data_IF_649481297384
#
_entry.id   IF_649481297384
#
_cell.length_a   1.000
_cell.length_b   1.000
_cell.length_c   1.000
_cell.angle_alpha   90.00
_cell.angle_beta   90.00
_cell.angle_gamma   90.00
#
_symmetry.space_group_name_H-M   'P 1'
#
loop_
_entity.id
_entity.type
_entity.pdbx_description
1 polymer ?
#
# COMPACT_ATOMS: atom_id res chain seq x y z
N UNK A 1 31.41 -1.25 18.00
CA UNK A 1 30.86 -0.47 17.88
C UNK A 1 29.23 -0.42 17.86
N UNK A 2 29.16 0.35 18.73
CA UNK A 2 27.42 0.80 19.57
C UNK A 2 26.44 0.97 18.40
N UNK A 3 25.80 0.53 17.47
CA UNK A 3 24.92 1.10 16.72
C UNK A 3 23.44 1.35 17.30
N UNK A 4 24.17 2.98 17.90
CA UNK A 4 22.73 3.28 18.64
C UNK A 4 21.62 2.92 17.36
N UNK A 5 20.63 2.74 17.97
CA UNK A 5 19.21 2.38 16.72
C UNK A 5 18.91 4.05 17.25
N UNK A 6 18.97 4.80 16.16
CA UNK A 6 18.05 5.51 15.52
C UNK A 6 16.85 5.58 15.83
N UNK A 7 15.78 6.49 15.60
CA UNK A 7 14.17 6.19 15.76
C UNK A 7 13.82 5.23 15.06
N UNK A 8 12.93 4.30 15.69
CA UNK A 8 12.46 3.19 15.51
C UNK A 8 10.82 3.99 14.40
N UNK A 9 10.04 3.21 13.27
CA UNK A 9 8.72 3.32 13.02
C UNK A 9 8.17 2.38 12.45
N UNK A 10 6.88 2.34 13.08
CA UNK A 10 6.19 0.94 12.74
C UNK A 10 5.40 1.51 11.28
N UNK A 11 5.13 0.75 10.28
CA UNK A 11 4.57 1.11 8.36
C UNK A 11 3.87 -0.17 8.43
N UNK A 12 2.73 0.11 8.05
CA UNK A 12 2.28 -1.39 7.67
C UNK A 12 2.45 -2.96 8.54
N UNK A 13 2.66 -2.98 9.48
CA UNK A 13 3.32 -4.20 9.92
C UNK A 13 4.60 -4.18 10.09
N UNK A 14 5.27 -3.59 8.99
CA UNK A 14 6.82 -3.30 9.11
C UNK A 14 7.77 -2.76 10.20
N UNK A 15 8.77 -2.55 10.23
CA UNK A 15 9.59 -2.25 11.29
C UNK A 15 10.81 -1.29 10.00
N UNK A 16 10.59 -0.13 10.36
CA UNK A 16 11.27 0.90 9.83
C UNK A 16 12.72 1.44 10.98
N UNK A 17 14.01 0.94 10.60
CA UNK A 17 14.95 2.04 11.60
C UNK A 17 15.92 2.78 11.00
N UNK A 18 15.79 4.11 11.66
CA UNK A 18 17.01 5.01 11.28
C UNK A 18 18.22 4.71 11.44
N UNK A 19 19.55 4.69 10.97
CA UNK A 19 20.77 4.62 10.68
C UNK A 19 21.57 5.84 10.27
N UNK A 20 22.79 6.01 10.36
CA UNK A 20 23.36 6.95 10.17
C UNK A 20 23.98 6.95 8.66
N UNK A 21 23.43 5.72 8.07
CA UNK A 21 23.62 6.09 6.37
C UNK A 21 21.98 6.07 5.79
N UNK A 22 21.12 6.65 6.53
CA UNK A 22 19.72 6.21 6.33
C UNK A 22 18.62 5.61 6.97
N UNK A 23 17.93 4.75 6.11
CA UNK A 23 16.97 3.78 6.84
C UNK A 23 16.91 2.88 6.46
N UNK A 24 16.30 1.34 7.22
CA UNK A 24 16.55 0.19 7.27
C UNK A 24 14.88 -0.55 7.50
N UNK A 25 14.45 -0.85 6.62
CA UNK A 25 13.26 -2.06 6.54
C UNK A 25 14.08 -3.54 7.27
N UNK A 26 13.68 -3.35 8.57
CA UNK A 26 13.87 -5.00 8.86
C UNK A 26 12.92 -5.94 8.51
N UNK A 27 12.37 -6.21 7.10
CA UNK A 27 11.30 -7.14 6.25
C UNK A 27 12.49 -7.31 5.12
N UNK A 28 13.27 -6.64 5.11
CA UNK A 28 14.20 -6.70 3.62
C UNK A 28 14.44 -7.59 3.84
N UNK A 29 14.85 -8.74 2.80
CA UNK A 29 15.55 -9.94 2.46
C UNK A 29 16.97 -9.54 2.77
N UNK A 30 17.15 -8.49 1.85
CA UNK A 30 18.99 -8.23 2.70
C UNK A 30 19.18 -6.94 3.66
N UNK A 31 19.18 -7.78 4.94
CA UNK A 31 19.36 -7.04 6.01
C UNK A 31 20.24 -5.58 6.07
N UNK A 32 21.05 -5.90 4.99
CA UNK A 32 22.17 -4.35 4.63
C UNK A 32 21.89 -3.74 3.88
N UNK A 33 20.42 -4.01 3.46
CA UNK A 33 20.04 -2.87 2.25
C UNK A 33 20.02 -1.36 3.16
N UNK A 34 20.18 -0.40 2.83
CA UNK A 34 19.84 1.08 3.45
C UNK A 34 19.41 2.01 2.07
N UNK A 35 17.99 2.84 2.44
CA UNK A 35 17.22 3.88 1.56
C UNK A 35 17.52 4.68 2.51
N UNK A 36 18.24 5.69 1.25
CA UNK A 36 18.01 6.93 1.13
C UNK A 36 17.17 8.31 2.58
N UNK A 37 15.86 7.84 1.92
CA UNK A 37 14.66 8.15 2.39
C UNK A 37 13.66 7.33 3.15
N UNK A 38 13.35 7.63 4.04
CA UNK A 38 12.39 7.17 5.04
C UNK A 38 10.93 6.71 4.31
N UNK A 39 10.92 7.97 2.81
CA UNK A 39 9.53 7.37 2.11
C UNK A 39 9.92 6.26 0.81
N UNK A 40 11.33 5.58 0.50
CA UNK A 40 11.68 4.83 -0.33
C UNK A 40 11.48 3.22 0.59
N UNK A 41 12.11 3.50 1.72
CA UNK A 41 11.57 2.15 2.59
C UNK A 41 9.94 2.04 3.04
N UNK A 42 9.27 3.07 3.13
CA UNK A 42 8.29 3.02 3.30
C UNK A 42 7.00 2.49 1.85
N UNK A 43 7.59 2.64 0.60
CA UNK A 43 7.52 2.80 -0.70
C UNK A 43 7.53 0.62 -0.52
N UNK A 44 8.71 0.19 -0.22
CA UNK A 44 8.91 -0.88 -0.34
C UNK A 44 8.31 -1.35 1.04
N UNK A 45 7.78 -1.41 1.94
CA UNK A 45 6.58 -2.00 3.03
C UNK A 45 5.10 -1.96 2.02
N UNK A 46 4.94 -1.21 1.57
CA UNK A 46 3.79 -1.03 0.86
C UNK A 46 3.89 -1.81 0.00
N UNK A 47 4.79 -2.10 -1.04
CA UNK A 47 4.71 -2.86 -1.99
C UNK A 47 4.89 -4.48 -1.67
N UNK A 48 5.31 -5.00 -0.29
CA UNK A 48 5.35 -6.08 0.42
C UNK A 48 4.06 -6.03 0.64
N UNK A 49 3.15 -5.49 1.13
CA UNK A 49 2.03 -5.39 1.89
C UNK A 49 1.31 -5.92 0.91
N UNK A 50 1.06 -5.04 -0.72
CA UNK A 50 0.26 -6.37 -1.76
C UNK A 50 1.02 -7.71 -2.24
N UNK A 51 1.94 -7.42 -2.10
CA UNK A 51 2.96 -9.26 -2.73
C UNK A 51 2.87 -10.18 -1.84
N UNK A 52 2.19 -10.20 -0.91
CA UNK A 52 1.54 -10.86 0.31
C UNK A 52 0.83 -11.70 0.34
N UNK A 53 -0.51 -11.13 -0.28
CA UNK A 53 -1.51 -11.12 0.08
C UNK A 53 -2.05 -12.21 -1.43
N UNK A 54 -2.43 -13.26 -1.16
CA UNK A 54 -3.10 -14.23 -1.99
C UNK A 54 -4.39 -13.74 -2.68
N UNK A 55 -5.00 -12.31 -2.35
CA UNK A 55 -5.79 -11.62 -3.02
C UNK A 55 -5.85 -10.98 -4.02
N UNK A 56 -6.32 -10.56 -4.84
CA UNK A 56 -6.16 -9.21 -5.87
C UNK A 56 -6.56 -7.86 -5.13
N UNK A 57 -4.51 -7.18 -4.77
CA UNK A 57 -4.36 -6.15 -4.10
C UNK A 57 -3.31 -5.02 -5.47
N UNK A 58 -3.65 -3.98 -4.76
CA UNK A 58 -3.05 -2.59 -5.03
C UNK A 58 -2.75 -1.37 -4.36
N UNK A 59 -1.94 -0.36 -5.49
CA UNK A 59 -1.77 0.73 -4.62
C UNK A 59 -2.17 1.83 -5.68
N UNK A 60 -2.83 2.43 -4.88
CA UNK A 60 -3.59 3.54 -6.17
C UNK A 60 -3.36 4.94 -5.89
N UNK A 61 -2.94 5.92 -6.81
CA UNK A 61 -2.27 7.40 -6.46
C UNK A 61 -3.31 7.73 -7.15
N UNK A 62 -2.74 9.45 -6.99
CA UNK A 62 -3.38 10.63 -7.15
C UNK A 62 -4.14 11.08 -8.26
N UNK A 63 -4.15 9.98 -9.33
CA UNK A 63 -4.24 10.29 -10.36
C UNK A 63 -5.70 8.89 -11.14
N UNK A 64 -5.46 8.05 -9.74
CA UNK A 64 -6.79 7.13 -10.09
C UNK A 64 -6.02 5.77 -10.78
N UNK A 65 -4.16 5.67 -11.15
CA UNK A 65 -3.59 4.66 -11.48
C UNK A 65 -3.11 3.80 -10.36
N UNK A 66 -3.40 2.84 -11.21
CA UNK A 66 -2.53 1.50 -9.86
C UNK A 66 -1.10 1.56 -10.55
N UNK A 67 -0.31 1.80 -9.63
CA UNK A 67 1.58 2.55 -9.44
C UNK A 67 1.73 1.03 -9.02
N UNK A 68 1.15 0.06 -8.52
CA UNK A 68 1.41 -1.76 -8.09
C UNK A 68 0.20 -2.22 -8.28
N UNK A 69 0.16 -3.47 -8.61
CA UNK A 69 -0.48 -4.66 -8.27
C UNK A 69 0.11 -6.05 -8.22
N UNK A 70 -0.44 -6.76 -7.67
CA UNK A 70 -0.14 -7.98 -7.11
C UNK A 70 -0.20 -9.22 -8.26
N UNK A 71 0.44 -10.24 -7.71
CA UNK A 71 0.00 -11.75 -9.11
C UNK A 71 -1.17 -11.69 -8.83
N UNK A 72 -2.28 -11.81 -7.73
CA UNK A 72 -3.54 -12.18 -8.22
C UNK A 72 -4.44 -11.36 -8.89
N UNK A 73 -4.35 -9.51 -8.49
CA UNK A 73 -4.62 -8.55 -9.94
C UNK A 73 -4.09 -8.96 -11.13
N UNK A 74 -3.21 -9.30 -11.16
CA UNK A 74 -2.23 -9.15 -12.88
C UNK A 74 -3.21 -10.51 -13.29
N UNK A 75 -3.69 -12.25 -12.75
CA UNK A 75 -4.23 -12.85 -13.08
C UNK A 75 -6.11 -12.53 -13.23
N UNK A 76 -6.66 -11.93 -12.68
CA UNK A 76 -7.76 -11.44 -12.64
C UNK A 76 -7.85 -10.20 -13.55
N UNK A 77 -6.86 -9.69 -14.04
CA UNK A 77 -7.08 -8.15 -15.26
C UNK A 77 -7.13 -7.16 -14.37
N UNK A 78 -6.96 -6.20 -14.42
CA UNK A 78 -6.81 -4.90 -13.93
C UNK A 78 -8.05 -4.35 -13.79
N UNK A 79 -8.94 -4.14 -14.78
CA UNK A 79 -10.27 -3.86 -15.25
C UNK A 79 -11.10 -4.37 -14.10
N UNK A 80 -10.77 -5.67 -14.40
CA UNK A 80 -11.70 -6.81 -13.56
C UNK A 80 -11.46 -6.54 -11.78
N UNK A 81 -10.00 -6.10 -11.62
CA UNK A 81 -10.18 -6.04 -10.11
C UNK A 81 -10.37 -5.04 -9.67
N UNK A 82 -10.64 -3.53 -10.40
CA UNK A 82 -10.46 -2.50 -10.09
C UNK A 82 -10.64 -1.51 -11.21
N UNK A 83 -12.17 -1.10 -11.73
CA UNK A 83 -12.65 -1.00 -13.05
C UNK A 83 -12.04 0.57 -12.79
N UNK A 84 -11.44 1.07 -14.17
CA UNK A 84 -10.94 2.72 -14.13
C UNK A 84 -12.05 3.56 -13.53
N UNK A 85 -13.43 3.30 -13.88
CA UNK A 85 -14.43 4.80 -13.35
C UNK A 85 -14.89 4.86 -12.10
N UNK A 86 -14.08 3.74 -11.01
CA UNK A 86 -14.43 3.76 -9.51
C UNK A 86 -12.99 4.30 -8.81
N UNK A 87 -12.12 4.07 -9.70
CA UNK A 87 -10.69 4.48 -8.94
C UNK A 87 -10.35 5.69 -8.82
N UNK A 88 -10.55 7.19 -9.32
CA UNK A 88 -11.19 8.61 -8.27
C UNK A 88 -11.48 8.69 -7.45
N UNK A 89 -12.80 8.01 -7.31
CA UNK A 89 -13.76 8.14 -6.40
C UNK A 89 -13.14 7.70 -5.11
N UNK A 90 -13.07 5.89 -5.22
CA UNK A 90 -12.10 5.66 -4.07
C UNK A 90 -10.97 6.65 -3.76
N UNK A 91 -9.84 7.00 -4.64
CA UNK A 91 -9.27 7.95 -4.21
C UNK A 91 -9.17 9.35 -3.52
N UNK A 92 -10.30 9.46 -3.66
CA UNK A 92 -10.95 10.73 -2.80
C UNK A 92 -11.28 10.26 -1.52
N UNK A 93 -12.23 9.42 -1.54
CA UNK A 93 -12.64 9.20 -0.48
C UNK A 93 -11.92 8.36 0.73
N UNK A 94 -10.49 8.00 -0.11
CA UNK A 94 -9.31 7.83 0.75
C UNK A 94 -7.99 9.39 1.66
N UNK A 95 -8.34 9.89 0.58
CA UNK A 95 -8.20 11.25 1.02
C UNK A 95 -8.43 11.75 2.78
N UNK A 96 -9.67 11.74 3.03
CA UNK A 96 -10.35 12.20 4.31
C UNK A 96 -10.42 11.18 5.35
N UNK A 97 -9.74 9.78 5.45
CA UNK A 97 -9.27 9.14 6.24
C UNK A 97 -8.61 9.46 7.21
N UNK A 98 -8.33 8.99 8.75
CA UNK A 98 -7.11 8.95 9.47
C UNK A 98 -6.46 7.94 9.08
N UNK A 99 -4.76 7.90 8.88
CA UNK A 99 -3.85 7.31 8.58
C UNK A 99 -3.84 6.04 8.85
N UNK A 100 -3.69 4.76 8.49
CA UNK A 100 -4.17 3.75 9.07
C UNK A 100 -5.59 3.00 8.97
N UNK A 101 -6.45 4.05 8.65
CA UNK A 101 -7.89 3.29 8.84
C UNK A 101 -8.40 3.07 7.44
N UNK A 102 -9.44 2.06 7.53
CA UNK A 102 -10.04 1.52 6.37
C UNK A 102 -11.66 1.34 6.08
N UNK A 103 -11.82 1.44 5.26
CA UNK A 103 -13.26 1.78 4.93
C UNK A 103 -13.23 0.26 3.50
N UNK A 104 -14.87 0.58 3.12
CA UNK A 104 -15.54 -0.64 2.44
C UNK A 104 -15.99 0.05 1.02
N UNK A 105 -15.55 -0.24 0.35
CA UNK A 105 -16.35 0.34 -1.30
C UNK A 105 -16.91 -0.72 -1.86
N UNK A 106 -17.95 -0.68 -2.06
CA UNK A 106 -18.68 -1.27 -2.90
C UNK A 106 -18.94 -1.55 -4.69
N UNK A 107 -17.82 -1.94 -5.31
CA UNK A 107 -17.82 -2.54 -6.50
C UNK A 107 -19.28 -2.81 -7.37
N UNK A 108 -20.14 -2.38 -7.76
CA UNK A 108 -21.58 -2.67 -8.41
C UNK A 108 -21.29 -3.30 -9.64
N UNK A 109 -21.21 -4.77 -9.86
CA UNK A 109 -20.93 -4.89 -11.51
C UNK A 109 -22.13 -6.16 -11.76
N UNK A 110 -22.73 -5.58 -12.61
CA UNK A 110 -23.86 -6.40 -13.05
C UNK A 110 -24.71 -7.86 -12.27
N UNK A 111 -23.18 -8.49 -12.42
CA UNK A 111 -23.46 -10.20 -11.82
C UNK A 111 -22.47 -10.55 -10.60
N UNK A 112 -21.53 -9.90 -9.59
CA UNK A 112 -21.09 -9.58 -8.67
C UNK A 112 -21.17 -8.76 -8.36
N UNK A 113 -21.36 -8.83 -6.94
CA UNK A 113 -21.10 -7.83 -5.92
C UNK A 113 -19.85 -7.91 -5.06
N UNK A 114 -18.54 -7.60 -5.46
CA UNK A 114 -17.92 -7.32 -5.24
C UNK A 114 -17.21 -5.95 -3.75
N UNK A 115 -16.46 -6.45 -2.88
CA UNK A 115 -15.85 -5.51 -1.96
C UNK A 115 -14.70 -4.75 -1.87
N UNK A 116 -14.34 -3.61 -2.27
CA UNK A 116 -12.63 -3.35 -1.99
C UNK A 116 -12.52 -2.85 -0.59
N UNK A 117 -11.49 -3.40 0.31
CA UNK A 117 -11.19 -2.58 1.17
C UNK A 117 -10.07 -1.56 0.95
N UNK A 118 -10.29 -0.53 1.31
CA UNK A 118 -9.13 0.61 1.03
C UNK A 118 -8.70 1.32 2.46
N UNK A 119 -7.20 1.44 2.35
CA UNK A 119 -6.72 2.07 3.42
C UNK A 119 -6.03 3.05 3.17
N UNK A 120 -5.70 4.31 3.70
CA UNK A 120 -5.17 5.18 3.41
C UNK A 120 -3.83 4.99 4.09
N UNK A 121 -2.76 5.25 3.03
CA UNK A 121 -0.96 5.99 3.87
C UNK A 121 -0.54 6.72 3.36
N UNK A 122 0.25 6.98 4.04
CA UNK A 122 1.40 8.31 3.73
C UNK A 122 2.90 7.71 3.02
N UNK A 123 3.33 7.92 2.10
CA UNK A 123 4.71 7.34 1.80
C UNK A 123 5.37 8.26 2.03
N UNK A 124 5.39 9.87 1.52
CA UNK A 124 5.92 11.27 1.57
C UNK A 124 5.40 11.66 1.71
N UNK A 125 5.57 12.69 2.81
CA UNK A 125 4.91 14.14 3.09
C UNK A 125 4.61 14.99 1.99
N UNK A 126 5.24 14.68 1.16
CA UNK A 126 5.84 15.53 -0.63
C UNK A 126 5.16 14.97 -1.62
N UNK A 127 5.24 14.04 -1.23
CA UNK A 127 4.28 13.40 -2.87
C UNK A 127 2.91 12.64 -2.40
N UNK A 128 2.65 12.91 -1.53
CA UNK A 128 1.00 12.46 -0.98
C UNK A 128 0.78 11.04 -0.58
N UNK A 129 -0.62 11.48 -0.28
CA UNK A 129 -1.37 9.84 0.05
C UNK A 129 -1.53 9.15 -0.90
N UNK A 130 -1.34 7.33 -0.46
CA UNK A 130 -1.82 6.73 -1.23
C UNK A 130 -2.64 5.71 -0.82
N UNK A 131 -3.59 5.06 -1.58
CA UNK A 131 -4.54 3.84 -1.13
C UNK A 131 -3.97 2.57 -1.48
N UNK A 132 -3.75 1.81 -0.55
CA UNK A 132 -3.62 0.54 -0.74
C UNK A 132 -5.36 0.08 -0.95
N UNK A 133 -5.28 -0.95 -2.04
CA UNK A 133 -6.57 -1.45 -1.93
C UNK A 133 -6.59 -2.86 -2.58
N UNK A 134 -7.37 -3.77 -1.80
CA UNK A 134 -7.47 -5.06 -1.66
C UNK A 134 -9.08 -5.73 -2.00
N UNK A 135 -9.07 -6.46 -2.65
CA UNK A 135 -10.44 -7.17 -2.50
C UNK A 135 -10.95 -8.55 -1.40
N UNK A 136 -12.02 -8.10 -0.97
CA UNK A 136 -12.31 -8.85 -0.08
C UNK A 136 -12.94 -10.22 -0.38
N UNK A 137 -12.34 -11.08 0.00
CA UNK A 137 -13.37 -12.83 -0.12
C UNK A 137 -14.99 -12.53 0.45
N UNK A 138 -15.64 -12.73 -0.16
CA UNK A 138 -16.62 -13.19 0.77
C UNK A 138 -16.70 -14.73 1.09
N UNK A 139 -16.68 -15.05 2.14
CA UNK A 139 -16.55 -16.87 3.26
C UNK A 139 -17.93 -17.35 2.91
#
# INVERSE_FOLDING_TARGET
MNDAVGTIFGFLGGTIVSCAEGYRALEHPNPKRVYYRLSEAKWFLALRWCEQLDTPAGILNYEGQLSFYNAASLRMGEENFLPACHRQQIFQQCLGLPLGQSFHYPLSRALTAQVVEVTGVEVDPRFGRVALVRLLVQE
#
